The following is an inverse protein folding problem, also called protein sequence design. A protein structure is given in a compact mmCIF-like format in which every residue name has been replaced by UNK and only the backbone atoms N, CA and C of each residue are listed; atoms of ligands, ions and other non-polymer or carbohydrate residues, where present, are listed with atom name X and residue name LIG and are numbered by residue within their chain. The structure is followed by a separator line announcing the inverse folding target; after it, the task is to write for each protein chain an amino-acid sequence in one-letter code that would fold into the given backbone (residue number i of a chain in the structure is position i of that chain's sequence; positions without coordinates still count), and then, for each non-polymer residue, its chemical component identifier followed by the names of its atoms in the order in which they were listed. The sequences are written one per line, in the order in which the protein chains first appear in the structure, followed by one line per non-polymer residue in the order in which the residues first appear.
data_IF_012978578999
#
_entry.id   IF_012978578999
#
_cell.length_a   1.000
_cell.length_b   1.000
_cell.length_c   1.000
_cell.angle_alpha   90.00
_cell.angle_beta   90.00
_cell.angle_gamma   90.00
#
_symmetry.space_group_name_H-M   'P 1'
#
loop_
_entity.id
_entity.type
_entity.pdbx_description
1 polymer ?
#
# COMPACT_ATOMS: atom_id res chain seq x y z
N UNK A 1 14.98 -17.80 -26.24
CA UNK A 1 13.56 -18.18 -25.53
C UNK A 1 12.74 -17.29 -25.16
N UNK A 2 11.28 -17.66 -25.25
CA UNK A 2 10.15 -16.64 -24.80
C UNK A 2 10.34 -16.46 -23.43
N UNK A 3 9.82 -14.95 -23.33
CA UNK A 3 10.10 -14.71 -21.92
C UNK A 3 8.96 -15.01 -21.34
N UNK A 4 8.43 -15.63 -19.71
CA UNK A 4 7.77 -15.50 -19.31
C UNK A 4 6.87 -14.88 -18.23
N UNK A 5 5.92 -14.49 -18.27
CA UNK A 5 5.47 -13.54 -17.12
C UNK A 5 4.83 -14.25 -16.67
N UNK A 6 4.40 -13.70 -14.90
CA UNK A 6 3.56 -14.00 -13.85
C UNK A 6 2.40 -13.36 -13.87
N UNK A 7 1.10 -13.85 -14.22
CA UNK A 7 -0.42 -12.93 -14.12
C UNK A 7 -0.83 -13.31 -12.60
N UNK A 8 -0.25 -12.64 -12.02
CA UNK A 8 -1.03 -12.47 -10.83
C UNK A 8 -2.53 -12.08 -10.45
N UNK A 9 -3.64 -12.48 -10.21
CA UNK A 9 -4.99 -12.34 -10.21
C UNK A 9 -5.48 -12.76 -8.67
N UNK A 10 -6.47 -11.68 -8.58
CA UNK A 10 -7.85 -11.92 -7.73
C UNK A 10 -8.95 -11.86 -8.11
N UNK A 11 -9.43 -13.04 -8.62
CA UNK A 11 -10.98 -13.11 -9.41
C UNK A 11 -11.98 -12.06 -9.14
N UNK A 12 -11.72 -11.88 -7.71
CA UNK A 12 -13.28 -11.56 -6.83
C UNK A 12 -12.80 -9.91 -6.71
N UNK A 13 -11.52 -9.42 -7.09
CA UNK A 13 -11.53 -8.02 -6.22
C UNK A 13 -12.15 -7.26 -7.42
N UNK A 14 -12.53 -5.91 -7.42
CA UNK A 14 -13.16 -5.36 -7.42
C UNK A 14 -14.81 -5.61 -8.26
N UNK A 15 -15.55 -6.49 -7.15
CA UNK A 15 -16.73 -6.94 -7.09
C UNK A 15 -17.05 -7.54 -9.23
N UNK A 16 -15.23 -8.51 -8.97
CA UNK A 16 -15.94 -9.66 -9.95
C UNK A 16 -14.82 -9.09 -11.40
N UNK A 17 -14.46 -7.28 -11.41
CA UNK A 17 -14.11 -6.73 -12.44
C UNK A 17 -12.58 -7.07 -12.98
N UNK A 18 -11.52 -7.40 -11.79
CA UNK A 18 -10.74 -8.01 -12.30
C UNK A 18 -10.92 -9.58 -12.69
N UNK A 19 -11.38 -10.48 -12.10
CA UNK A 19 -11.91 -11.42 -13.16
C UNK A 19 -12.29 -12.02 -14.80
N UNK A 20 -13.16 -10.20 -14.79
CA UNK A 20 -13.08 -10.23 -16.30
C UNK A 20 -11.97 -9.14 -17.01
N UNK A 21 -11.07 -8.73 -16.66
CA UNK A 21 -10.10 -8.76 -17.23
C UNK A 21 -8.80 -9.56 -17.43
N UNK A 22 -9.11 -11.18 -16.77
CA UNK A 22 -7.74 -11.99 -16.70
C UNK A 22 -7.57 -12.22 -18.32
N UNK A 23 -8.71 -12.83 -18.97
CA UNK A 23 -8.58 -13.58 -20.16
C UNK A 23 -8.30 -12.31 -20.97
N UNK A 24 -8.78 -11.17 -21.31
CA UNK A 24 -8.35 -10.21 -21.88
C UNK A 24 -7.10 -9.75 -21.92
N UNK A 25 -6.21 -9.35 -20.55
CA UNK A 25 -4.88 -9.11 -21.01
C UNK A 25 -4.19 -10.32 -20.84
N UNK A 26 -4.58 -11.78 -20.70
CA UNK A 26 -3.50 -12.82 -20.97
C UNK A 26 -3.31 -12.79 -22.34
N UNK A 27 -4.74 -12.85 -23.08
CA UNK A 27 -4.77 -13.11 -24.82
C UNK A 27 -3.75 -11.70 -25.05
N UNK A 28 -3.66 -10.46 -25.09
CA UNK A 28 -3.31 -9.53 -25.08
C UNK A 28 -1.56 -9.91 -24.53
N UNK A 29 -1.03 -10.66 -23.64
CA UNK A 29 -0.04 -10.95 -23.58
C UNK A 29 0.90 -11.84 -24.26
N UNK A 30 -0.19 -12.68 -25.00
CA UNK A 30 0.45 -13.87 -25.74
C UNK A 30 0.55 -13.13 -27.02
N UNK A 31 -0.54 -12.18 -27.58
CA UNK A 31 -0.09 -11.70 -28.67
C UNK A 31 1.20 -10.76 -28.56
N UNK A 32 1.48 -9.97 -27.72
CA UNK A 32 3.00 -9.97 -27.51
C UNK A 32 3.92 -10.70 -27.18
N UNK A 33 3.59 -12.12 -27.44
CA UNK A 33 4.83 -12.59 -27.41
C UNK A 33 5.59 -13.10 -26.31
N UNK A 34 4.69 -13.25 -25.39
CA UNK A 34 5.33 -13.48 -24.03
C UNK A 34 4.00 -14.75 -23.60
N UNK A 35 4.98 -15.76 -22.68
CA UNK A 35 4.22 -17.17 -22.26
C UNK A 35 3.94 -16.04 -21.14
N UNK A 36 2.36 -16.96 -20.89
CA UNK A 36 2.29 -16.11 -19.42
C UNK A 36 1.70 -17.41 -18.38
N UNK A 37 2.47 -17.44 -17.09
CA UNK A 37 2.27 -18.46 -15.86
C UNK A 37 1.14 -17.66 -15.21
N UNK A 38 -0.12 -18.58 -15.49
CA UNK A 38 -1.58 -17.46 -14.05
C UNK A 38 -1.61 -18.42 -12.83
N UNK A 39 -1.00 -17.03 -11.67
CA UNK A 39 -1.52 -17.70 -10.40
C UNK A 39 -2.53 -16.60 -9.74
N UNK A 40 -3.38 -17.79 -9.21
CA UNK A 40 -4.40 -17.39 -8.61
C UNK A 40 -4.51 -17.54 -7.29
N UNK A 41 -4.08 -16.68 -6.60
CA UNK A 41 -4.23 -17.17 -4.67
C UNK A 41 -5.57 -17.09 -4.47
N UNK A 42 -5.95 -17.78 -3.09
CA UNK A 42 -7.06 -18.58 -2.69
C UNK A 42 -7.05 -17.22 -1.18
N UNK A 43 -6.02 -16.83 -0.97
CA UNK A 43 -5.94 -15.62 0.33
C UNK A 43 -4.43 -14.94 -0.32
N UNK A 44 -4.38 -13.72 0.53
CA UNK A 44 -3.08 -12.88 0.50
C UNK A 44 -1.81 -13.61 0.64
N UNK A 45 -1.70 -14.71 1.93
CA UNK A 45 -0.49 -15.10 1.94
C UNK A 45 -0.41 -16.14 0.51
N UNK A 46 -1.26 -16.98 0.49
CA UNK A 46 -0.93 -17.72 -0.95
C UNK A 46 -0.39 -17.13 -1.96
N UNK A 47 -1.17 -15.87 -2.29
CA UNK A 47 -0.71 -14.61 -3.46
C UNK A 47 1.02 -14.21 -3.17
N UNK A 48 0.97 -14.45 -2.14
CA UNK A 48 2.62 -13.93 -2.11
C UNK A 48 3.26 -14.90 -1.80
N UNK A 49 3.14 -16.24 -1.68
CA UNK A 49 3.82 -17.50 -1.82
C UNK A 49 4.29 -17.65 -3.45
N UNK A 50 2.51 -17.66 -3.96
CA UNK A 50 3.05 -17.81 -5.52
C UNK A 50 3.92 -16.67 -6.31
N UNK A 51 3.56 -15.76 -6.07
CA UNK A 51 4.34 -14.62 -6.30
C UNK A 51 6.17 -15.28 -5.95
N UNK A 52 6.11 -15.47 -4.37
CA UNK A 52 7.41 -15.59 -4.41
C UNK A 52 8.57 -16.81 -5.01
N UNK A 53 7.57 -17.64 -5.10
CA UNK A 53 7.96 -18.87 -6.26
C UNK A 53 8.26 -18.53 -7.56
N UNK A 54 7.41 -17.73 -8.14
CA UNK A 54 7.54 -17.59 -9.54
C UNK A 54 8.76 -16.18 -9.59
N UNK A 55 8.48 -15.42 -8.84
CA UNK A 55 10.03 -14.76 -9.07
C UNK A 55 11.66 -15.94 -8.42
N UNK A 56 11.68 -16.83 -8.20
CA UNK A 56 12.62 -17.33 -7.54
C UNK A 56 13.00 -18.55 -8.76
N UNK A 57 11.65 -18.72 -9.91
CA UNK A 57 11.65 -19.49 -11.05
C UNK A 57 12.23 -19.06 -11.58
N UNK A 58 12.18 -17.57 -12.11
CA UNK A 58 12.98 -16.54 -12.69
C UNK A 58 12.15 -15.63 -13.73
N UNK A 59 10.90 -15.45 -13.46
CA UNK A 59 9.93 -15.10 -14.45
C UNK A 59 10.44 -13.51 -14.86
N UNK A 60 10.13 -13.19 -16.16
CA UNK A 60 10.93 -11.82 -16.58
C UNK A 60 9.84 -10.89 -16.24
N UNK A 61 8.51 -11.09 -15.73
CA UNK A 61 7.98 -9.90 -14.79
C UNK A 61 6.70 -10.42 -14.43
N UNK A 62 6.36 -9.68 -13.12
CA UNK A 62 5.40 -10.23 -12.08
C UNK A 62 3.93 -8.69 -12.88
N UNK A 63 2.86 -9.30 -13.35
CA UNK A 63 1.75 -8.95 -13.50
C UNK A 63 0.40 -8.80 -12.90
N UNK A 64 0.59 -7.89 -12.32
CA UNK A 64 -0.87 -8.13 -11.31
C UNK A 64 -2.19 -7.64 -11.55
N UNK A 65 -3.04 -8.40 -11.53
CA UNK A 65 -4.82 -7.74 -11.90
C UNK A 65 -5.48 -7.43 -11.16
N UNK A 66 -5.57 -6.57 -10.28
CA UNK A 66 -6.59 -6.07 -8.87
C UNK A 66 -6.50 -5.35 -8.46
N UNK A 67 -6.98 -5.09 -7.16
CA UNK A 67 -7.22 -3.44 -6.78
C UNK A 67 -5.69 -3.45 -5.81
N UNK A 68 -5.13 -2.32 -4.82
CA UNK A 68 -4.13 -1.86 -4.26
C UNK A 68 -3.90 -3.30 -2.93
N UNK A 69 -4.69 -3.76 -2.27
CA UNK A 69 -4.54 -5.42 -2.05
C UNK A 69 -3.67 -6.74 -2.76
N UNK A 70 -3.81 -6.50 -3.68
CA UNK A 70 -3.20 -7.53 -4.65
C UNK A 70 -1.68 -6.87 -5.06
N UNK A 71 -1.60 -5.73 -5.05
CA UNK A 71 -0.16 -5.34 -5.94
C UNK A 71 0.10 -5.49 -4.53
N UNK A 72 -0.19 -5.04 -3.33
CA UNK A 72 0.78 -5.32 -1.79
C UNK A 72 1.31 -6.42 -1.95
N UNK A 73 0.33 -7.68 -1.98
CA UNK A 73 1.23 -9.11 -2.13
C UNK A 73 1.73 -9.22 -3.24
N UNK A 74 1.95 -9.02 -4.34
CA UNK A 74 2.78 -8.79 -5.08
C UNK A 74 4.02 -7.83 -4.72
N UNK A 75 3.96 -6.80 -4.17
CA UNK A 75 5.38 -6.15 -3.42
C UNK A 75 5.72 -7.11 -2.91
N UNK A 76 5.17 -7.66 -1.81
CA UNK A 76 5.78 -8.41 -0.94
C UNK A 76 6.48 -9.86 -1.77
N UNK A 77 6.46 -9.98 -3.06
CA UNK A 77 7.05 -11.06 -3.50
C UNK A 77 8.19 -10.57 -4.56
N UNK A 78 8.10 -9.23 -4.90
CA UNK A 78 8.96 -8.91 -5.81
C UNK A 78 10.45 -7.99 -5.28
N UNK A 79 9.64 -6.64 -4.16
CA UNK A 79 10.78 -6.17 -3.39
C UNK A 79 12.06 -6.27 -3.34
N UNK A 80 13.12 -5.82 -3.52
CA UNK A 80 14.32 -6.14 -3.16
C UNK A 80 14.88 -7.65 -4.17
N UNK A 81 14.20 -7.73 -5.28
CA UNK A 81 14.48 -8.60 -6.42
C UNK A 81 14.77 -7.50 -7.33
N UNK A 82 15.34 -8.31 -8.79
CA UNK A 82 15.22 -7.34 -10.27
C UNK A 82 13.88 -7.80 -10.65
N UNK A 83 12.87 -8.63 -10.52
CA UNK A 83 12.01 -8.64 -11.42
C UNK A 83 10.79 -7.86 -10.98
N UNK A 84 10.55 -7.62 -12.50
CA UNK A 84 9.52 -5.66 -12.49
C UNK A 84 8.36 -7.03 -11.96
N UNK A 85 7.52 -5.01 -11.35
CA UNK A 85 6.22 -5.76 -11.65
C UNK A 85 5.37 -4.46 -12.55
N UNK A 86 4.32 -4.72 -13.16
CA UNK A 86 3.20 -4.93 -13.47
C UNK A 86 2.34 -4.50 -13.33
N UNK A 87 1.14 -3.56 -13.04
CA UNK A 87 -0.19 -3.14 -12.51
C UNK A 87 -1.20 -3.35 -13.48
N UNK A 88 -2.28 -3.94 -13.56
CA UNK A 88 -3.26 -3.16 -13.98
C UNK A 88 -4.57 -3.31 -13.18
N UNK A 89 -4.61 -2.14 -12.62
CA UNK A 89 -6.15 -1.49 -12.04
C UNK A 89 -7.29 -1.87 -12.14
N UNK A 90 -7.67 -2.73 -11.20
CA UNK A 90 -8.85 -3.57 -11.59
C UNK A 90 -9.74 -3.28 -9.96
N UNK A 91 -9.32 -2.44 -9.18
CA UNK A 91 -10.23 -2.58 -7.99
C UNK A 91 -10.85 -1.48 -7.85
N UNK A 92 -11.03 -0.60 -6.36
CA UNK A 92 -11.85 0.49 -6.07
C UNK A 92 -10.91 1.71 -6.09
N UNK A 93 -9.89 1.31 -5.10
CA UNK A 93 -8.86 2.56 -5.00
C UNK A 93 -7.86 3.01 -6.37
N UNK A 94 -7.24 1.98 -6.24
CA UNK A 94 -6.11 1.74 -7.61
C UNK A 94 -4.47 2.62 -7.14
N UNK A 95 -4.62 3.15 -6.03
CA UNK A 95 -3.96 4.64 -5.75
C UNK A 95 -2.09 4.00 -6.08
N UNK A 96 -1.76 3.08 -6.19
CA UNK A 96 -0.46 2.93 -6.96
C UNK A 96 -0.28 2.62 -8.51
N UNK A 97 -0.94 2.70 -9.32
CA UNK A 97 -1.20 2.71 -10.66
C UNK A 97 -2.05 3.80 -11.18
N UNK A 98 -2.77 4.89 -10.38
CA UNK A 98 -2.94 6.24 -10.50
C UNK A 98 -1.44 7.11 -10.11
N UNK A 99 -0.93 6.97 -9.17
CA UNK A 99 0.52 7.58 -8.79
C UNK A 99 1.44 7.36 -10.19
N UNK A 100 1.42 6.25 -10.49
CA UNK A 100 2.71 6.01 -11.13
C UNK A 100 2.16 6.55 -12.75
N UNK A 101 0.55 6.57 -13.00
CA UNK A 101 -0.16 7.15 -13.99
C UNK A 101 0.11 5.63 -15.78
N UNK A 102 -0.50 4.51 -14.60
CA UNK A 102 -0.08 3.45 -15.91
C UNK A 102 -1.54 3.32 -16.22
N UNK A 103 -0.99 2.38 -17.77
CA UNK A 103 -2.19 1.82 -18.68
C UNK A 103 -3.13 1.15 -18.02
N UNK A 104 -4.42 1.58 -18.27
CA UNK A 104 -5.64 0.55 -18.05
C UNK A 104 -6.34 -0.22 -19.13
N UNK A 105 -5.77 0.06 -20.30
CA UNK A 105 -6.54 -0.68 -21.12
C UNK A 105 -5.29 -2.42 -21.28
N UNK A 106 -6.06 -3.35 -21.39
CA UNK A 106 -5.62 -4.65 -21.67
C UNK A 106 -4.12 -5.05 -22.46
N UNK A 107 -4.47 -3.82 -23.84
CA UNK A 107 -3.28 -3.93 -24.77
C UNK A 107 -2.42 -3.19 -24.56
N UNK A 108 -2.79 -2.00 -23.99
CA UNK A 108 -1.68 -0.80 -23.72
C UNK A 108 -0.71 -1.35 -22.32
N UNK A 109 -1.50 -2.72 -21.36
CA UNK A 109 -0.43 -3.13 -20.56
C UNK A 109 0.39 -3.79 -21.02
N UNK A 110 -0.24 -5.07 -21.92
CA UNK A 110 0.71 -5.67 -22.90
C UNK A 110 1.83 -5.34 -23.42
N UNK A 111 1.66 -4.32 -24.17
CA UNK A 111 2.29 -3.67 -24.80
C UNK A 111 3.99 -2.88 -24.02
N UNK A 112 2.89 -2.61 -23.04
CA UNK A 112 4.32 -1.64 -21.76
C UNK A 112 5.10 -2.94 -21.52
N UNK A 113 4.48 -3.85 -21.14
CA UNK A 113 5.29 -4.87 -20.59
C UNK A 113 6.44 -5.46 -21.70
N UNK A 114 5.89 -5.60 -23.04
CA UNK A 114 6.57 -5.66 -23.89
C UNK A 114 7.46 -5.33 -24.18
N UNK A 115 7.65 -3.99 -23.89
CA UNK A 115 8.41 -3.20 -24.28
C UNK A 115 9.33 -3.00 -23.28
N UNK A 116 9.67 -3.83 -22.10
CA UNK A 116 10.00 -3.94 -20.56
C UNK A 116 11.18 -2.57 -20.22
N UNK A 117 10.20 -1.75 -20.26
CA UNK A 117 10.65 -0.04 -19.38
C UNK A 117 10.73 0.19 -18.31
N UNK A 118 11.48 -0.14 -17.52
CA UNK A 118 11.42 -0.03 -16.07
C UNK A 118 11.72 1.44 -15.36
N UNK A 119 10.77 1.86 -14.25
CA UNK A 119 11.00 2.78 -13.47
C UNK A 119 11.96 2.20 -12.01
N UNK A 120 12.92 2.45 -11.60
CA UNK A 120 13.32 2.23 -10.09
C UNK A 120 12.61 3.06 -9.13
N UNK A 121 12.20 2.63 -8.27
CA UNK A 121 11.34 2.98 -6.89
C UNK A 121 11.90 2.31 -5.88
N UNK A 122 11.74 3.56 -4.89
CA UNK A 122 11.93 2.80 -3.24
C UNK A 122 10.70 2.29 -2.76
N UNK A 123 10.93 1.42 -1.52
CA UNK A 123 9.97 0.94 -0.99
C UNK A 123 9.97 0.99 0.56
N UNK A 124 9.12 1.57 1.06
CA UNK A 124 8.77 0.91 2.81
C UNK A 124 8.87 -0.29 2.90
N UNK A 125 9.67 -0.36 4.03
CA UNK A 125 10.49 -1.72 5.43
C UNK A 125 9.44 -1.64 5.85
N UNK A 126 8.60 -1.88 6.47
CA UNK A 126 8.07 -2.09 7.99
C UNK A 126 8.98 -3.27 8.77
N UNK A 127 9.12 -3.33 10.19
CA UNK A 127 9.77 -4.41 10.79
C UNK A 127 8.99 -4.49 12.05
N UNK A 128 8.20 -5.65 12.78
CA UNK A 128 7.93 -5.36 14.21
C UNK A 128 9.34 -5.93 15.21
N UNK A 129 8.76 -5.43 15.65
CA UNK A 129 9.68 -5.81 17.54
C UNK A 129 8.77 -7.02 17.78
N UNK A 130 7.62 -6.77 17.85
CA UNK A 130 7.55 -8.37 18.56
C UNK A 130 7.18 -9.96 17.44
N UNK A 131 8.19 -10.17 17.74
CA UNK A 131 8.33 -11.59 16.94
C UNK A 131 7.32 -12.51 16.75
N UNK A 132 6.21 -12.47 17.91
CA UNK A 132 5.30 -13.44 18.09
C UNK A 132 4.19 -12.79 17.43
N UNK A 133 4.13 -11.95 17.02
CA UNK A 133 3.21 -10.96 16.32
C UNK A 133 2.73 -11.57 14.54
N UNK A 134 4.00 -11.94 14.12
CA UNK A 134 4.09 -12.94 12.85
C UNK A 134 3.87 -14.43 12.82
N UNK A 135 2.94 -14.53 11.88
CA UNK A 135 2.01 -16.14 11.81
C UNK A 135 3.36 -16.80 11.30
N UNK A 136 3.40 -18.00 11.19
CA UNK A 136 4.17 -19.38 10.89
C UNK A 136 4.47 -18.85 9.62
N UNK A 137 5.76 -18.74 9.44
CA UNK A 137 6.63 -18.41 7.61
C UNK A 137 6.53 -17.03 7.67
N UNK A 138 6.37 -16.03 8.62
CA UNK A 138 6.31 -14.79 8.59
C UNK A 138 8.05 -14.27 9.20
N UNK A 139 8.65 -13.51 8.28
CA UNK A 139 9.86 -12.58 8.47
C UNK A 139 9.90 -11.79 9.53
N UNK A 140 8.52 -11.03 9.76
CA UNK A 140 7.98 -9.72 10.63
C UNK A 140 8.52 -8.72 9.48
N UNK A 141 8.78 -8.51 8.36
CA UNK A 141 9.29 -8.07 7.46
C UNK A 141 7.97 -7.74 6.25
N UNK A 142 7.59 -6.91 6.64
CA UNK A 142 6.88 -6.26 5.32
C UNK A 142 6.79 -5.15 4.43
N UNK A 143 7.11 -5.34 3.41
CA UNK A 143 7.04 -4.20 1.86
C UNK A 143 5.88 -3.17 2.07
N UNK A 144 5.91 -2.35 1.67
CA UNK A 144 5.03 -1.39 1.56
C UNK A 144 5.51 -0.55 0.07
N UNK A 145 4.40 0.55 -0.64
CA UNK A 145 4.41 1.14 -1.62
C UNK A 145 4.08 2.37 -1.10
N UNK A 146 3.02 2.58 -1.21
CA UNK A 146 2.37 3.52 -0.84
C UNK A 146 2.16 4.22 0.61
N UNK A 147 1.50 4.11 1.43
CA UNK A 147 1.68 4.49 2.60
C UNK A 147 1.66 3.92 4.16
N UNK A 148 1.79 4.05 5.05
CA UNK A 148 1.52 3.54 6.06
C UNK A 148 0.72 4.47 7.24
N UNK A 149 -0.11 4.21 7.80
CA UNK A 149 -0.81 5.10 8.82
C UNK A 149 -0.85 4.10 10.28
N UNK A 150 -1.22 4.82 11.00
CA UNK A 150 -1.12 4.47 12.81
C UNK A 150 -2.37 5.49 12.89
N UNK A 151 -3.41 5.38 13.94
CA UNK A 151 -4.06 6.06 14.55
C UNK A 151 -5.56 6.15 14.03
N UNK A 152 -6.52 7.48 14.18
CA UNK A 152 -6.91 7.22 13.70
C UNK A 152 -7.87 6.18 12.50
N UNK A 153 -7.17 6.43 11.15
CA UNK A 153 -7.43 5.65 10.11
C UNK A 153 -7.54 3.86 10.28
N UNK A 154 -6.23 3.72 11.08
CA UNK A 154 -6.20 2.48 11.38
C UNK A 154 -7.36 1.94 12.21
N UNK A 155 -8.23 2.66 13.35
CA UNK A 155 -8.72 2.24 14.03
C UNK A 155 -10.25 2.26 13.58
N UNK A 156 -10.40 2.95 12.06
CA UNK A 156 -11.12 2.65 11.11
C UNK A 156 -11.05 1.53 10.32
N UNK A 157 -10.44 1.46 10.19
CA UNK A 157 -9.62 -0.30 9.05
C UNK A 157 -10.39 -1.17 10.20
N UNK A 158 -9.52 -1.27 11.32
CA UNK A 158 -9.56 -2.60 12.63
C UNK A 158 -11.27 -2.67 12.51
N UNK A 159 -12.13 -1.58 13.01
CA UNK A 159 -13.63 -1.12 13.23
C UNK A 159 -14.10 -2.22 12.14
N UNK A 160 -14.01 -1.71 11.03
CA UNK A 160 -14.97 -1.99 9.62
C UNK A 160 -14.46 -3.24 9.49
N UNK A 161 -13.25 -4.28 9.52
CA UNK A 161 -13.07 -4.78 9.66
C UNK A 161 -13.51 -6.39 10.48
N UNK A 162 -13.93 -5.53 11.56
CA UNK A 162 -14.64 -6.74 12.55
C UNK A 162 -15.98 -6.45 12.46
N UNK A 163 -16.76 -5.33 11.30
CA UNK A 163 -18.00 -5.42 11.07
C UNK A 163 -18.69 -6.48 10.35
N UNK A 164 -19.60 -7.78 10.60
CA UNK A 164 -20.26 -8.78 9.75
C UNK A 164 -21.52 -7.37 9.00
N UNK A 165 -21.88 -6.26 9.47
CA UNK A 165 -22.75 -5.33 8.80
C UNK A 165 -22.58 -4.22 8.90
N UNK A 166 -23.17 -3.02 7.83
CA UNK A 166 -23.71 -3.38 6.94
C UNK A 166 -22.61 -4.05 6.00
N UNK A 167 -22.91 -5.30 4.39
CA UNK A 167 -21.75 -4.99 4.00
C UNK A 167 -21.62 -4.19 3.25
N UNK A 168 -19.95 -4.13 2.24
CA UNK A 168 -19.43 -3.04 1.30
C UNK A 168 -18.86 -1.85 2.08
N UNK A 169 -19.10 -1.06 1.12
CA UNK A 169 -18.25 0.29 1.39
C UNK A 169 -19.02 0.75 2.97
N UNK A 170 -20.27 0.89 2.82
CA UNK A 170 -21.40 1.41 3.87
C UNK A 170 -20.87 0.81 5.77
N UNK A 171 -20.16 0.04 5.45
CA UNK A 171 -19.27 -0.13 6.94
C UNK A 171 -17.85 0.35 6.83
N UNK A 172 -17.18 1.02 6.23
CA UNK A 172 -16.24 2.26 6.48
C UNK A 172 -16.93 3.60 7.11
N UNK A 173 -17.88 3.53 6.31
CA UNK A 173 -18.82 5.10 6.64
C UNK A 173 -19.26 4.72 8.40
N UNK A 174 -19.89 3.92 8.72
CA UNK A 174 -20.74 3.57 9.75
C UNK A 174 -19.59 3.60 11.06
N UNK A 175 -17.75 3.01 10.51
CA UNK A 175 -16.58 2.88 11.29
C UNK A 175 -15.94 4.65 11.60
N UNK A 176 -16.06 5.06 10.68
CA UNK A 176 -15.95 6.62 10.36
C UNK A 176 -16.84 7.07 11.11
N UNK A 177 -17.87 7.13 11.42
CA UNK A 177 -18.59 7.54 12.45
C UNK A 177 -18.48 6.91 13.81
N UNK A 178 -18.56 5.78 14.05
CA UNK A 178 -18.14 5.24 15.10
C UNK A 178 -16.89 5.83 16.01
N UNK A 179 -15.79 5.97 15.30
CA UNK A 179 -14.36 6.32 15.42
C UNK A 179 -14.41 7.58 15.90
N UNK A 180 -14.87 8.22 14.76
CA UNK A 180 -14.96 9.92 15.23
C UNK A 180 -16.05 10.51 16.65
N UNK A 181 -16.94 9.56 16.87
CA UNK A 181 -17.17 9.63 18.32
C UNK A 181 -16.34 9.62 19.07
N UNK A 182 -15.61 8.47 19.00
CA UNK A 182 -14.37 8.08 19.83
C UNK A 182 -13.06 9.16 19.72
N UNK A 183 -13.15 9.72 19.15
CA UNK A 183 -11.67 10.36 18.89
C UNK A 183 -10.91 10.95 20.06
N UNK A 184 -10.28 10.41 20.38
CA UNK A 184 -9.08 10.97 21.53
C UNK A 184 -7.65 10.74 21.16
N UNK A 185 -7.21 11.81 21.41
CA UNK A 185 -5.67 12.06 20.98
C UNK A 185 -5.12 11.22 21.67
N UNK A 186 -3.36 10.17 21.14
CA UNK A 186 -2.95 9.55 22.01
C UNK A 186 -1.18 9.78 22.34
N UNK A 187 -0.99 9.53 23.19
CA UNK A 187 0.55 9.58 23.22
C UNK A 187 1.02 8.50 22.30
N UNK A 188 2.22 9.18 21.82
CA UNK A 188 3.49 8.87 20.49
C UNK A 188 4.66 9.20 20.99
N UNK A 189 5.45 8.48 20.40
CA UNK A 189 6.68 8.57 20.47
C UNK A 189 7.51 8.71 18.93
N UNK A 190 7.96 9.36 18.73
CA UNK A 190 8.55 8.97 17.06
C UNK A 190 9.70 9.38 17.16
N UNK A 191 10.48 7.92 16.11
CA UNK A 191 12.21 8.40 16.21
C UNK A 191 12.59 8.54 14.68
N UNK A 192 12.75 10.08 14.10
CA UNK A 192 12.92 10.42 13.18
C UNK A 192 14.35 10.15 13.38
N UNK A 193 15.33 8.66 12.49
CA UNK A 193 16.73 9.00 11.87
C UNK A 193 17.45 9.52 13.34
N UNK A 194 17.04 8.71 14.37
CA UNK A 194 17.35 9.12 15.69
C UNK A 194 17.28 10.58 16.67
N UNK A 195 16.22 11.13 16.17
CA UNK A 195 15.77 11.81 16.98
C UNK A 195 14.70 11.64 17.00
N UNK A 196 14.17 11.70 18.39
CA UNK A 196 13.23 11.73 19.14
C UNK A 196 12.03 12.63 19.11
N UNK A 197 10.70 12.46 18.98
CA UNK A 197 9.35 13.79 19.03
C UNK A 197 8.70 12.38 20.20
N UNK A 198 8.36 13.34 21.19
CA UNK A 198 7.44 12.88 22.00
C UNK A 198 6.04 13.87 21.99
N UNK A 199 4.85 12.65 21.53
CA UNK A 199 3.50 14.36 21.17
C UNK A 199 2.06 13.53 21.26
N UNK A 200 1.70 14.05 21.05
CA UNK A 200 0.19 13.50 21.05
C UNK A 200 -0.39 13.32 19.85
N UNK A 201 -1.21 12.27 19.10
CA UNK A 201 -1.05 12.39 18.01
C UNK A 201 -3.52 11.98 17.78
N UNK A 202 -3.33 12.21 16.85
CA UNK A 202 -4.97 11.65 16.27
C UNK A 202 -4.41 10.76 15.06
N UNK A 203 -3.59 10.95 14.31
CA UNK A 203 -3.22 9.97 12.99
C UNK A 203 -1.18 10.38 13.00
N UNK A 204 -0.67 9.26 12.70
CA UNK A 204 0.65 9.46 11.73
C UNK A 204 0.54 8.50 10.57
N UNK A 205 0.99 9.18 9.82
CA UNK A 205 1.06 8.45 8.01
C UNK A 205 2.14 8.43 7.79
N UNK A 206 2.98 7.66 7.27
CA UNK A 206 4.11 7.59 6.65
C UNK A 206 4.18 7.31 5.36
N UNK A 207 4.36 8.23 4.32
CA UNK A 207 4.50 7.62 3.25
C UNK A 207 5.54 7.81 2.50
N UNK A 208 6.17 6.56 1.64
CA UNK A 208 7.02 6.50 0.71
C UNK A 208 6.30 7.12 -0.70
N UNK A 209 5.14 6.90 -1.04
CA UNK A 209 4.06 7.43 -1.75
C UNK A 209 2.96 8.78 -1.49
N UNK A 210 2.52 9.30 -2.05
CA UNK A 210 2.10 10.76 -1.64
C UNK A 210 0.46 10.12 -1.30
N UNK A 211 -0.22 9.06 -1.61
CA UNK A 211 -1.65 8.91 -1.19
C UNK A 211 -1.64 8.05 -1.05
N UNK A 212 -3.28 7.67 -0.46
CA UNK A 212 -3.61 6.13 0.05
C UNK A 212 -5.19 6.18 0.04
N UNK A 213 -5.78 5.14 0.21
CA UNK A 213 -7.20 5.25 0.09
C UNK A 213 -8.89 5.59 -0.80
N UNK A 214 -7.88 5.51 -1.94
CA UNK A 214 -8.12 6.09 -3.18
C UNK A 214 -8.30 7.89 -3.39
N UNK A 215 -7.17 8.15 -3.06
CA UNK A 215 -6.53 9.46 -3.54
C UNK A 215 -6.76 10.53 -2.66
N UNK A 216 -6.59 10.05 -1.29
CA UNK A 216 -6.47 10.74 -0.05
C UNK A 216 -4.66 11.15 -0.72
N UNK A 217 -4.63 12.48 -0.47
CA UNK A 217 -2.94 13.05 -0.89
C UNK A 217 -2.41 13.07 0.53
N UNK A 218 -2.43 12.33 1.66
CA UNK A 218 -1.66 12.52 3.13
C UNK A 218 -0.14 12.89 3.38
N UNK A 219 0.71 12.21 2.22
CA UNK A 219 1.88 13.00 2.03
C UNK A 219 1.97 13.49 0.83
N UNK A 220 1.29 14.92 0.42
CA UNK A 220 1.16 15.04 -0.67
C UNK A 220 2.60 15.28 -1.72
N UNK A 221 3.60 15.36 -0.81
CA UNK A 221 5.18 15.72 -1.70
C UNK A 221 5.80 14.75 -1.60
N UNK A 222 5.79 13.54 -1.55
CA UNK A 222 6.03 11.96 -1.54
C UNK A 222 6.60 11.75 -2.05
N UNK A 223 8.17 11.40 -2.94
CA UNK A 223 8.59 10.97 -3.76
C UNK A 223 9.01 9.39 -3.94
N UNK A 224 8.20 8.42 -4.86
CA UNK A 224 8.55 7.34 -4.89
C UNK A 224 10.49 7.02 -5.03
N UNK A 225 11.10 7.66 -5.08
CA UNK A 225 12.47 8.00 -5.64
C UNK A 225 13.47 8.56 -5.42
N UNK A 226 13.27 9.53 -3.96
CA UNK A 226 14.32 10.33 -3.36
C UNK A 226 14.90 9.88 -2.63
N UNK A 227 14.94 8.45 -1.58
CA UNK A 227 15.19 7.71 -0.65
C UNK A 227 14.72 7.97 0.42
N UNK A 228 13.85 8.89 0.60
CA UNK A 228 13.32 9.28 2.07
C UNK A 228 11.41 8.91 2.29
N UNK A 229 11.85 8.75 3.67
CA UNK A 229 10.09 8.68 3.83
C UNK A 229 9.12 10.38 3.72
N UNK A 230 7.94 10.25 3.84
CA UNK A 230 7.12 11.95 3.79
C UNK A 230 6.27 11.09 5.65
N UNK A 231 6.49 11.95 6.44
CA UNK A 231 6.19 11.40 8.15
C UNK A 231 5.06 12.63 8.19
N UNK A 232 3.69 12.50 7.84
CA UNK A 232 2.91 13.34 8.94
C UNK A 232 2.29 13.07 9.46
N UNK A 233 2.59 13.55 10.70
CA UNK A 233 1.75 13.76 11.91
C UNK A 233 0.70 14.68 11.98
N UNK A 234 -0.84 14.40 12.38
CA UNK A 234 -1.62 14.87 12.86
C UNK A 234 -1.83 15.07 14.48
N UNK A 235 -1.45 16.02 14.75
CA UNK A 235 -1.78 16.38 16.23
C UNK A 235 -3.05 16.03 16.79
N UNK A 236 -3.31 16.56 18.26
CA UNK A 236 -4.71 16.33 18.74
C UNK A 236 -5.46 17.40 18.11
N UNK A 237 -6.76 16.81 17.28
CA UNK A 237 -7.87 17.39 16.62
C UNK A 237 -9.17 17.57 17.32
N UNK A 238 -9.81 18.24 17.25
CA UNK A 238 -11.34 18.25 17.76
C UNK A 238 -11.80 17.16 16.60
N UNK A 239 -13.11 16.60 16.59
CA UNK A 239 -14.38 16.05 16.03
C UNK A 239 -14.62 16.90 14.59
N UNK A 240 -14.92 18.11 14.66
CA UNK A 240 -15.16 18.92 13.97
C UNK A 240 -14.21 19.29 12.70
N UNK A 241 -13.13 19.52 13.45
CA UNK A 241 -11.24 20.03 12.84
C UNK A 241 -11.33 18.70 11.86
N UNK A 242 -11.30 17.93 12.23
CA UNK A 242 -10.95 16.02 11.52
C UNK A 242 -12.22 15.92 10.30
N UNK A 243 -13.51 16.32 10.26
CA UNK A 243 -14.39 16.57 9.77
C UNK A 243 -13.88 17.30 8.85
N UNK A 244 -13.93 18.50 8.88
CA UNK A 244 -13.36 19.79 7.83
C UNK A 244 -12.06 19.89 6.96
N UNK A 245 -11.02 19.31 8.01
CA UNK A 245 -9.89 18.96 7.23
C UNK A 245 -9.64 17.17 6.08
N UNK A 246 -10.67 16.19 6.41
CA UNK A 246 -10.65 15.34 5.51
C UNK A 246 -10.71 15.27 4.06
N UNK A 247 -12.05 16.44 3.77
CA UNK A 247 -11.82 16.55 2.14
C UNK A 247 -10.61 17.69 1.50
N UNK A 248 -9.94 18.16 2.30
CA UNK A 248 -8.77 18.94 2.03
C UNK A 248 -7.59 17.74 1.66
N UNK A 249 -7.60 16.49 2.58
CA UNK A 249 -6.29 16.07 2.06
C UNK A 249 -6.70 15.19 0.60
N UNK A 250 -7.93 15.52 0.18
CA UNK A 250 -7.96 14.94 -1.51
C UNK A 250 -6.82 15.92 -2.70
N UNK A 251 -6.54 17.06 -1.84
CA UNK A 251 -6.23 18.23 -2.62
C UNK A 251 -5.23 18.21 -1.69
N UNK A 252 -4.23 17.36 -0.55
CA UNK A 252 -3.21 17.71 -0.17
C UNK A 252 -2.76 19.21 0.76
N UNK A 253 -4.11 19.69 1.16
CA UNK A 253 -4.12 21.38 1.81
C UNK A 253 -4.38 20.80 3.49
N UNK A 254 -4.56 19.85 3.92
CA UNK A 254 -4.37 19.86 5.02
C UNK A 254 -3.07 20.14 5.93
N UNK A 255 -1.98 19.70 5.00
CA UNK A 255 -0.94 20.22 5.32
C UNK A 255 -0.73 21.30 5.76
N UNK A 256 -1.70 22.57 5.39
CA UNK A 256 -1.95 23.96 5.68
C UNK A 256 -2.04 23.90 6.86
N UNK A 257 -2.66 23.18 7.37
CA UNK A 257 -3.69 23.22 8.91
C UNK A 257 -2.24 23.14 10.39
N UNK A 258 -2.38 23.75 11.06
CA UNK A 258 -1.35 24.30 12.33
C UNK A 258 -1.00 22.94 13.32
N UNK A 259 -2.06 22.14 13.15
CA UNK A 259 -1.70 21.00 14.24
C UNK A 259 -1.44 19.65 12.79
N UNK A 260 -0.73 20.24 11.88
CA UNK A 260 -0.25 19.19 11.00
C UNK A 260 0.78 19.06 11.02
N UNK A 261 1.95 18.86 11.01
CA UNK A 261 3.37 19.06 10.40
C UNK A 261 4.09 17.67 9.68
N UNK A 262 4.45 17.93 8.58
CA UNK A 262 5.44 17.29 7.75
C UNK A 262 6.62 17.09 7.46
N UNK A 263 7.16 15.87 8.08
CA UNK A 263 8.81 15.72 8.85
C UNK A 263 9.18 14.73 7.14
N UNK A 264 10.64 14.62 7.66
CA UNK A 264 11.12 13.77 6.33
C UNK A 264 12.00 12.94 6.81
N UNK A 265 12.10 11.29 6.78
CA UNK A 265 13.37 10.55 7.42
C UNK A 265 13.54 8.82 6.69
N UNK A 266 14.99 8.60 6.58
CA UNK A 266 14.98 7.62 6.65
C UNK A 266 14.65 6.52 7.29
N UNK A 267 14.66 6.69 7.73
CA UNK A 267 14.34 5.87 9.33
C UNK A 267 13.12 6.15 10.13
N UNK A 268 11.88 5.41 10.82
CA UNK A 268 11.20 5.80 11.33
C UNK A 268 11.10 4.78 12.70
N UNK A 269 10.85 5.15 13.46
CA UNK A 269 10.04 4.07 14.89
C UNK A 269 8.74 4.90 15.23
N UNK A 270 8.23 3.76 14.90
CA UNK A 270 6.59 4.43 16.06
C UNK A 270 5.98 3.53 16.94
N UNK A 271 6.04 4.54 18.21
CA UNK A 271 5.65 3.76 19.29
C UNK A 271 4.32 4.58 20.09
N UNK A 272 3.59 3.75 19.92
CA UNK A 272 1.63 4.46 20.46
C UNK A 272 0.88 3.27 21.09
N UNK A 273 0.64 3.06 22.61
CA UNK A 273 0.24 1.57 23.17
C UNK A 273 -1.31 1.66 22.72
N UNK A 274 -1.46 0.46 21.97
CA UNK A 274 -2.78 -0.22 21.45
C UNK A 274 -3.00 0.38 20.08
N UNK A 275 -2.15 0.92 19.29
CA UNK A 275 -2.46 1.27 17.58
C UNK A 275 -1.57 0.03 17.47
N UNK A 276 -2.69 0.60 16.10
CA UNK A 276 -2.20 -1.06 14.97
C UNK A 276 -1.67 -0.01 13.58
N UNK A 277 -0.89 -0.60 13.16
CA UNK A 277 -0.50 0.03 11.76
C UNK A 277 -0.63 -0.50 10.83
N UNK A 278 -1.44 0.02 9.44
CA UNK A 278 -1.68 -0.97 8.55
C UNK A 278 -0.87 0.38 7.19
N UNK A 279 -0.40 -0.78 6.06
CA UNK A 279 0.10 -0.45 4.98
C UNK A 279 -0.48 -0.81 3.79
N UNK A 280 -0.63 0.26 2.88
CA UNK A 280 -1.78 0.16 1.39
C UNK A 280 -2.63 -0.36 2.01
N UNK A 281 -3.55 -0.11 2.91
CA UNK A 281 -4.62 -0.88 3.41
C UNK A 281 -4.94 -2.17 3.79
N UNK A 282 -3.86 -2.89 4.00
CA UNK A 282 -3.94 -4.01 4.45
C UNK A 282 -3.05 -3.63 6.16
N UNK A 283 -3.67 -4.68 6.93
CA UNK A 283 -3.21 -4.79 8.23
C UNK A 283 -1.73 -5.31 8.64
N UNK A 284 -0.68 -4.28 9.03
CA UNK A 284 0.56 -4.91 9.24
C UNK A 284 0.59 -5.46 10.91
N UNK A 285 0.83 -4.67 11.84
CA UNK A 285 1.92 -5.33 13.44
C UNK A 285 1.18 -3.97 14.29
N UNK A 286 0.56 -4.45 15.77
CA UNK A 286 0.19 -3.61 16.63
C UNK A 286 1.83 -2.98 16.93
N UNK A 287 1.42 -1.62 17.34
CA UNK A 287 2.97 -0.79 17.93
C UNK A 287 3.74 -0.97 18.92
N UNK A 288 5.13 -1.26 19.03
CA UNK A 288 5.72 -0.41 18.60
C UNK A 288 6.42 -1.48 17.31
N UNK A 289 6.95 -0.28 16.08
CA UNK A 289 7.43 -1.00 14.78
C UNK A 289 8.33 0.09 14.45
N UNK A 290 9.37 -0.37 13.42
CA UNK A 290 10.32 0.33 12.70
C UNK A 290 9.80 0.33 11.33
N UNK A 291 10.16 1.54 10.78
CA UNK A 291 9.87 1.30 9.34
C UNK A 291 11.19 2.20 8.39
N UNK A 292 11.60 1.74 7.33
CA UNK A 292 12.72 2.19 6.63
C UNK A 292 12.34 2.36 5.17
N UNK A 293 12.93 3.81 5.21
CA UNK A 293 12.97 3.79 3.54
C UNK A 293 14.40 2.72 2.74
N UNK A 294 13.88 1.31 1.62
CA UNK A 294 14.85 1.38 1.20
C UNK A 294 14.74 1.39 -0.51
N UNK A 295 15.94 2.42 -0.80
CA UNK A 295 16.60 3.00 -2.16
C UNK A 295 16.80 1.75 -2.87
N UNK A 296 15.71 2.24 -4.10
CA UNK A 296 15.84 1.39 -5.05
C UNK A 296 15.19 0.04 -4.71
N UNK A 297 14.54 -0.08 -4.39
CA UNK A 297 13.74 -1.93 -3.87
C UNK A 297 12.85 -2.34 -4.76
N UNK A 298 11.98 -1.36 -5.29
CA UNK A 298 11.25 -2.34 -6.23
C UNK A 298 11.56 -1.80 -7.81
N UNK A 299 11.03 -2.37 -9.17
CA UNK A 299 11.30 -2.10 -10.38
C UNK A 299 10.05 -2.29 -10.81
N UNK A 300 9.42 -0.98 -11.56
CA UNK A 300 8.18 -1.26 -11.86
C UNK A 300 7.90 -1.13 -13.46
N UNK A 301 7.30 -1.49 -14.26
CA UNK A 301 6.76 -1.66 -15.94
C UNK A 301 6.32 0.06 -15.70
N UNK A 302 6.66 0.72 -17.20
CA UNK A 302 5.97 1.59 -17.33
C UNK A 302 5.92 2.36 -19.11
N UNK A 303 4.91 2.67 -19.72
CA UNK A 303 4.71 3.33 -20.52
C UNK A 303 5.42 3.66 -21.38
#
# INVERSE_FOLDING_TARGET
MTKVVALLVNPTAGRGRAGRLVEPVRSELRRAGLDVLLLAGRSAAESVALTKSAVADGVSAVVAVGGDGLVHCAVQGVAGTSTPLAVVAAGTGNDAADVLQLPRSPAAVAAMVAAGRTRILDAGLAVSDDATASGPGDSGKHWWLGVLGAGFDSAVNERANRMRWPPGPRRYDLAIFAELYRLRPRPASLVLDGKRIDTEITLVAVGNGPQYGGGFRICPDARLDDALLDVCVVGPLSRRELVRLKPRTRLGRHVDHPAVQVLRAREVRLESPGLVAYADGERLAPLPLTVRCIPAALSVLVP
#
